data_IF_849699087488
#
_entry.id   IF_849699087488
#
_cell.length_a   1.000
_cell.length_b   1.000
_cell.length_c   1.000
_cell.angle_alpha   90.00
_cell.angle_beta   90.00
_cell.angle_gamma   90.00
#
_symmetry.space_group_name_H-M   'P 1'
#
loop_
_entity.id
_entity.type
_entity.pdbx_description
1 polymer ?
#
# COMPACT_ATOMS: atom_id res chain seq x y z
N UNK A 1 30.27 13.86 11.46
CA UNK A 1 29.65 13.50 10.17
C UNK A 1 30.36 13.26 9.16
N UNK A 2 30.85 11.80 8.90
CA UNK A 2 31.72 11.52 7.83
C UNK A 2 31.46 11.73 6.12
N UNK A 3 32.56 12.69 5.76
CA UNK A 3 32.25 13.10 4.37
C UNK A 3 31.87 12.01 3.86
N UNK A 4 30.85 11.62 2.74
CA UNK A 4 30.35 10.76 1.78
C UNK A 4 30.92 10.68 1.00
N UNK A 5 32.43 10.27 0.95
CA UNK A 5 32.97 10.31 -0.57
C UNK A 5 32.81 9.63 -1.59
N UNK A 6 31.73 9.93 -2.30
CA UNK A 6 31.15 9.70 -3.41
C UNK A 6 32.54 8.78 -4.67
N UNK A 7 32.65 7.74 -4.43
CA UNK A 7 33.72 6.84 -4.86
C UNK A 7 33.14 6.27 -6.41
N UNK A 8 32.28 6.46 -7.10
CA UNK A 8 31.40 6.07 -7.91
C UNK A 8 30.62 6.89 -8.60
N UNK A 9 30.14 6.71 -9.95
CA UNK A 9 29.26 7.48 -10.79
C UNK A 9 27.90 7.47 -10.02
N UNK A 10 27.58 5.68 -10.20
CA UNK A 10 26.90 5.45 -9.64
C UNK A 10 26.05 5.67 -8.60
N UNK A 11 27.33 5.99 -7.38
CA UNK A 11 26.75 6.66 -5.78
C UNK A 11 26.12 8.21 -6.00
N UNK A 12 26.54 8.94 -6.91
CA UNK A 12 26.41 10.54 -7.25
C UNK A 12 25.01 10.21 -8.28
N UNK A 13 24.76 9.31 -8.96
CA UNK A 13 23.23 9.55 -9.44
C UNK A 13 22.31 8.73 -8.72
N UNK A 14 22.70 7.88 -8.10
CA UNK A 14 20.91 7.20 -7.38
C UNK A 14 20.92 8.03 -6.14
N UNK A 15 20.14 8.46 -6.81
CA UNK A 15 18.93 9.43 -5.62
C UNK A 15 17.24 8.81 -5.37
N UNK A 16 17.50 7.20 -5.82
CA UNK A 16 16.24 6.92 -6.06
C UNK A 16 15.24 6.28 -4.66
N UNK A 17 14.24 6.83 -4.23
CA UNK A 17 13.49 6.74 -2.74
C UNK A 17 13.03 4.97 -2.64
N UNK A 18 13.42 4.35 -3.70
CA UNK A 18 13.19 3.04 -3.72
C UNK A 18 13.86 1.53 -4.00
N UNK A 19 14.33 0.73 -3.63
CA UNK A 19 14.95 -0.45 -4.16
C UNK A 19 14.78 -0.89 -5.62
N UNK A 20 14.05 -1.30 -5.91
CA UNK A 20 13.67 -1.29 -7.40
C UNK A 20 13.99 -0.51 -8.64
N UNK A 21 13.90 1.23 -8.15
CA UNK A 21 14.59 2.24 -8.53
C UNK A 21 16.04 2.01 -8.87
N UNK A 22 16.32 2.38 -7.74
CA UNK A 22 18.12 1.44 -7.86
C UNK A 22 18.52 0.43 -8.39
N UNK A 23 17.95 -0.58 -8.32
CA UNK A 23 18.46 -1.85 -9.05
C UNK A 23 18.17 -1.56 -10.91
N UNK A 24 16.91 -0.67 -11.07
CA UNK A 24 16.91 0.17 -12.19
C UNK A 24 17.61 0.93 -12.46
N UNK A 25 18.00 2.05 -12.19
CA UNK A 25 19.26 2.84 -12.66
C UNK A 25 20.82 2.08 -12.56
N UNK A 26 21.11 1.02 -11.72
CA UNK A 26 22.54 0.41 -11.97
C UNK A 26 21.57 -0.11 -13.27
N UNK A 27 20.71 -0.92 -13.85
CA UNK A 27 21.16 -2.05 -15.20
C UNK A 27 21.03 -0.78 -16.35
N UNK A 28 20.58 0.46 -15.87
CA UNK A 28 20.43 1.61 -16.90
C UNK A 28 22.21 2.18 -17.38
N UNK A 29 23.20 2.10 -16.23
CA UNK A 29 24.51 2.43 -16.57
C UNK A 29 24.96 1.61 -17.02
N UNK A 30 24.72 0.03 -16.79
CA UNK A 30 25.50 -1.10 -16.85
C UNK A 30 24.91 -1.32 -19.14
N UNK A 31 23.60 -1.13 -19.18
CA UNK A 31 23.08 -0.90 -20.83
C UNK A 31 22.98 -0.09 -20.98
N UNK A 32 23.41 0.86 -21.45
CA UNK A 32 23.29 2.15 -21.82
C UNK A 32 22.18 1.95 -23.56
N UNK A 33 21.36 3.37 -23.47
CA UNK A 33 20.59 2.54 -24.74
C UNK A 33 20.91 3.20 -25.89
N UNK A 34 20.90 2.59 -27.30
CA UNK A 34 21.20 2.47 -28.46
C UNK A 34 20.59 3.52 -29.25
N UNK A 35 18.77 3.06 -29.12
CA UNK A 35 18.28 4.17 -29.78
C UNK A 35 17.69 5.34 -29.42
N UNK A 36 17.75 6.29 -30.31
CA UNK A 36 17.57 7.61 -30.22
C UNK A 36 16.49 8.02 -29.77
N UNK A 37 15.23 7.44 -29.88
CA UNK A 37 14.01 7.44 -29.96
C UNK A 37 13.87 7.49 -28.44
N UNK A 38 14.18 6.18 -27.55
CA UNK A 38 14.03 6.08 -26.38
C UNK A 38 15.07 6.57 -25.76
N UNK A 39 15.96 7.41 -26.09
CA UNK A 39 16.33 8.51 -25.15
C UNK A 39 16.18 9.72 -25.19
N UNK A 40 15.45 10.07 -26.05
CA UNK A 40 14.50 11.27 -25.98
C UNK A 40 13.60 11.01 -25.19
N UNK A 41 12.46 9.53 -25.47
CA UNK A 41 11.37 9.80 -24.23
C UNK A 41 12.05 9.47 -23.24
N UNK A 42 13.30 8.90 -22.81
CA UNK A 42 13.60 9.40 -21.20
C UNK A 42 13.81 10.45 -20.84
N UNK A 43 14.73 11.29 -21.44
CA UNK A 43 14.92 13.18 -21.82
C UNK A 43 13.62 13.54 -21.35
N UNK A 44 12.94 13.44 -22.01
CA UNK A 44 11.51 14.29 -22.34
C UNK A 44 10.55 13.93 -20.94
N UNK A 45 10.50 12.49 -19.94
CA UNK A 45 9.97 12.48 -19.13
C UNK A 45 10.64 13.51 -17.75
N UNK A 46 12.18 13.35 -17.91
CA UNK A 46 13.13 14.08 -17.06
C UNK A 46 12.60 15.22 -17.21
N UNK A 47 12.74 15.88 -18.21
CA UNK A 47 12.30 17.38 -18.49
C UNK A 47 10.70 17.79 -18.10
N UNK A 48 9.54 17.36 -18.17
CA UNK A 48 8.16 16.93 -17.74
C UNK A 48 8.48 17.24 -15.74
N UNK A 49 9.40 16.07 -15.31
CA UNK A 49 9.20 15.89 -14.15
C UNK A 49 9.79 17.48 -13.56
N UNK A 50 10.78 17.88 -14.14
CA UNK A 50 11.77 18.98 -13.67
C UNK A 50 10.89 20.41 -14.05
N UNK A 51 9.76 20.25 -14.61
CA UNK A 51 9.58 21.87 -14.81
C UNK A 51 7.96 21.89 -13.75
N UNK A 52 7.57 20.46 -13.12
CA UNK A 52 6.65 20.46 -12.03
C UNK A 52 7.31 19.91 -10.44
N UNK A 53 7.86 21.09 -10.06
CA UNK A 53 8.70 20.54 -8.50
C UNK A 53 7.94 20.27 -8.14
N UNK A 54 6.92 20.97 -7.77
CA UNK A 54 5.45 20.71 -6.83
C UNK A 54 5.20 19.06 -7.09
N UNK A 55 4.89 18.61 -7.74
CA UNK A 55 4.48 17.33 -8.14
C UNK A 55 5.53 16.04 -8.05
N UNK A 56 7.03 16.55 -8.17
CA UNK A 56 8.21 16.13 -8.11
C UNK A 56 8.28 15.74 -6.72
N UNK A 57 8.19 16.20 -5.68
CA UNK A 57 7.96 16.73 -4.17
C UNK A 57 6.86 15.59 -3.73
N UNK A 58 5.81 15.82 -3.83
CA UNK A 58 4.70 15.07 -3.79
C UNK A 58 5.05 13.53 -3.89
N UNK A 59 6.25 12.98 -5.22
CA UNK A 59 6.17 12.05 -5.87
C UNK A 59 7.65 11.38 -4.69
N UNK A 60 8.12 12.58 -4.45
CA UNK A 60 9.65 11.94 -4.33
C UNK A 60 9.67 12.36 -2.28
N UNK A 61 9.18 13.41 -1.89
CA UNK A 61 9.27 13.97 -0.32
C UNK A 61 9.15 12.94 0.68
N UNK A 62 10.02 13.26 1.59
CA UNK A 62 9.93 12.20 3.08
C UNK A 62 9.19 12.00 3.94
N UNK A 63 8.16 11.20 3.68
CA UNK A 63 7.16 10.57 3.73
C UNK A 63 6.24 10.60 2.75
N UNK A 64 6.49 10.57 1.75
CA UNK A 64 5.01 10.65 0.66
C UNK A 64 5.26 9.76 -0.34
N UNK A 65 4.50 9.08 -0.95
CA UNK A 65 4.17 8.23 -2.08
C UNK A 65 5.23 6.73 -2.69
N UNK A 66 6.37 7.14 -3.02
CA UNK A 66 7.31 6.23 -3.15
C UNK A 66 8.32 5.91 -2.21
N UNK A 67 8.60 6.56 -1.19
CA UNK A 67 9.31 6.55 -0.09
C UNK A 67 9.14 5.15 0.63
N UNK A 68 7.41 5.28 1.08
CA UNK A 68 6.94 3.91 1.46
C UNK A 68 6.63 2.50 0.73
N UNK A 69 6.98 2.62 -0.65
CA UNK A 69 6.44 1.60 -1.72
C UNK A 69 7.48 0.29 -1.01
N UNK A 70 7.06 -1.08 -0.87
CA UNK A 70 7.97 -1.93 -0.98
C UNK A 70 8.10 -2.30 -2.15
N UNK A 71 9.30 -3.29 -2.04
CA UNK A 71 9.55 -3.97 -3.05
C UNK A 71 8.77 -4.43 -3.52
N UNK A 72 7.84 -4.53 -4.57
CA UNK A 72 6.87 -5.50 -5.35
C UNK A 72 7.82 -6.41 -6.47
N UNK A 73 9.01 -6.37 -6.64
CA UNK A 73 9.17 -7.51 -7.45
C UNK A 73 9.65 -8.34 -6.68
N UNK A 74 10.15 -8.21 -5.41
CA UNK A 74 10.54 -9.35 -4.36
C UNK A 74 9.75 -10.17 -4.34
N UNK A 75 7.79 -8.86 -3.79
CA UNK A 75 6.94 -9.15 -3.11
C UNK A 75 6.24 -10.39 -4.52
N UNK A 76 6.10 -9.91 -5.25
CA UNK A 76 5.21 -10.37 -7.50
C UNK A 76 6.40 -12.13 -7.01
N UNK A 77 7.58 -12.25 -6.70
CA UNK A 77 8.48 -13.26 -7.07
C UNK A 77 8.05 -14.60 -5.90
N UNK A 78 7.75 -14.07 -4.67
CA UNK A 78 7.04 -14.82 -3.67
C UNK A 78 6.20 -15.20 -3.81
N UNK A 79 5.13 -14.33 -4.26
CA UNK A 79 3.94 -15.20 -4.77
C UNK A 79 3.50 -15.95 -5.86
N UNK A 80 4.24 -15.81 -6.68
CA UNK A 80 4.65 -16.51 -7.69
C UNK A 80 5.19 -18.04 -7.63
N UNK A 81 6.21 -17.90 -6.75
CA UNK A 81 7.04 -18.85 -6.82
C UNK A 81 6.50 -20.04 -5.38
N UNK A 82 6.45 -19.07 -4.57
CA UNK A 82 6.03 -19.89 -3.03
C UNK A 82 4.27 -19.48 -2.49
N UNK A 83 3.51 -19.44 -3.37
CA UNK A 83 2.72 -19.31 -2.51
C UNK A 83 2.00 -19.82 -1.04
N UNK A 84 2.35 -21.05 -0.88
CA UNK A 84 2.48 -21.35 0.78
C UNK A 84 3.10 -20.40 1.38
N UNK A 85 4.25 -19.87 1.00
CA UNK A 85 5.19 -18.89 2.62
C UNK A 85 4.09 -17.37 2.22
N UNK A 86 3.27 -17.18 1.59
CA UNK A 86 2.66 -15.56 1.87
C UNK A 86 2.12 -15.35 3.03
N UNK A 87 2.81 -14.63 4.14
CA UNK A 87 1.56 -14.42 5.07
C UNK A 87 0.89 -13.40 4.50
N UNK A 88 0.01 -13.03 5.69
CA UNK A 88 -1.17 -12.11 5.81
C UNK A 88 -0.37 -10.74 5.73
N UNK A 89 0.50 -10.61 6.57
CA UNK A 89 1.28 -9.33 6.41
C UNK A 89 2.24 -8.94 4.95
N UNK A 90 2.55 -9.89 4.19
CA UNK A 90 2.82 -9.61 2.64
C UNK A 90 1.63 -9.11 1.93
N UNK A 91 0.94 -9.76 2.31
CA UNK A 91 -0.68 -9.30 2.14
C UNK A 91 -1.29 -7.72 1.87
N UNK A 92 -1.05 -7.46 3.54
CA UNK A 92 -1.36 -6.39 3.94
C UNK A 92 -0.65 -5.20 3.12
N UNK A 93 0.68 -5.83 3.36
CA UNK A 93 1.79 -5.07 2.77
C UNK A 93 1.31 -4.46 1.03
N UNK A 94 1.01 -5.62 0.36
CA UNK A 94 0.71 -5.53 -1.09
C UNK A 94 -0.24 -4.40 -1.01
N UNK A 95 -1.24 -4.57 -0.44
CA UNK A 95 -2.91 -3.82 -0.17
C UNK A 95 -2.40 -2.47 -0.09
N UNK A 96 -1.49 -2.49 0.49
CA UNK A 96 -0.70 -0.61 0.98
C UNK A 96 -0.27 -0.18 0.25
N UNK A 97 1.01 -1.19 -1.12
CA UNK A 97 1.34 -0.77 -2.11
C UNK A 97 0.03 -0.40 -2.98
N UNK A 98 -0.87 -0.88 -3.35
CA UNK A 98 -1.95 -0.88 -4.18
C UNK A 98 -2.37 0.96 -3.97
N UNK A 99 -2.52 0.97 -2.53
CA UNK A 99 -3.35 2.39 -2.32
C UNK A 99 -2.63 3.39 -2.55
N UNK A 100 -1.07 3.52 -2.24
CA UNK A 100 -0.37 4.21 -2.51
C UNK A 100 -0.34 4.44 -3.67
N UNK A 101 0.15 3.65 -5.17
CA UNK A 101 -0.02 3.74 -5.98
C UNK A 101 -1.38 4.53 -7.05
N UNK A 102 -2.49 4.21 -6.28
CA UNK A 102 -3.40 4.81 -6.59
C UNK A 102 -3.50 6.26 -6.44
N UNK A 103 -2.98 6.92 -5.03
CA UNK A 103 -2.62 8.23 -4.92
C UNK A 103 -1.47 8.66 -5.87
N UNK A 104 -0.31 7.68 -6.21
CA UNK A 104 0.26 8.16 -7.41
C UNK A 104 -0.23 8.68 -9.07
N UNK A 105 -1.22 7.10 -9.25
CA UNK A 105 -2.03 7.62 -10.29
C UNK A 105 -2.30 9.40 -10.70
N UNK A 106 -3.32 10.06 -9.15
CA UNK A 106 -3.90 11.40 -8.84
C UNK A 106 -2.77 12.01 -8.91
N UNK A 107 -1.83 11.91 -8.26
CA UNK A 107 -0.20 13.00 -8.82
C UNK A 107 0.06 12.97 -10.31
N UNK A 108 -0.02 11.86 -10.91
CA UNK A 108 0.14 12.13 -12.12
C UNK A 108 -0.86 12.19 -13.09
N UNK A 109 -1.78 12.47 -13.07
CA UNK A 109 -2.79 12.90 -13.74
C UNK A 109 -2.62 14.81 -13.81
N UNK A 110 -2.07 14.90 -12.45
CA UNK A 110 -1.58 16.87 -12.32
C UNK A 110 -0.61 16.92 -13.64
N UNK A 111 -0.01 16.12 -13.62
CA UNK A 111 1.16 16.80 -14.70
C UNK A 111 0.33 16.61 -16.56
N UNK A 112 -0.83 15.50 -16.35
CA UNK A 112 -1.56 15.85 -17.85
C UNK A 112 -2.57 17.20 -18.21
N UNK A 113 -2.92 17.57 -17.26
CA UNK A 113 -3.64 18.52 -17.60
C UNK A 113 -3.11 19.94 -17.56
N UNK A 114 -2.16 19.79 -16.95
CA UNK A 114 -1.00 21.60 -17.20
C UNK A 114 -0.53 21.79 -19.08
N UNK A 115 -0.87 20.20 -19.41
CA UNK A 115 -0.17 20.04 -20.99
C UNK A 115 -1.31 20.63 -21.55
N UNK A 116 -2.78 20.90 -21.82
CA UNK A 116 -3.77 20.62 -22.44
C UNK A 116 -4.18 22.67 -22.31
N UNK A 117 -3.58 23.22 -21.77
CA UNK A 117 -3.86 23.99 -21.39
C UNK A 117 -2.69 25.52 -22.31
N UNK A 118 -1.95 24.85 -22.67
CA UNK A 118 -0.62 25.26 -23.53
C UNK A 118 -1.19 24.85 -24.68
N UNK A 119 -2.19 25.76 -25.63
CA UNK A 119 -2.45 25.42 -27.15
C UNK A 119 -0.94 25.58 -28.20
N UNK A 120 -0.25 24.46 -28.88
CA UNK A 120 0.34 24.63 -29.38
C UNK A 120 1.89 24.38 -28.93
N UNK A 121 2.74 23.42 -29.26
CA UNK A 121 3.99 23.59 -30.02
C UNK A 121 4.37 22.09 -30.00
N UNK A 122 4.59 21.51 -28.74
CA UNK A 122 5.07 20.16 -28.59
C UNK A 122 4.38 18.54 -28.05
N UNK A 123 3.65 18.36 -29.09
CA UNK A 123 2.61 17.18 -28.68
C UNK A 123 3.39 16.08 -28.81
N UNK A 124 4.84 16.03 -28.84
CA UNK A 124 5.61 14.78 -28.44
C UNK A 124 6.22 14.77 -27.16
N UNK A 125 5.85 15.58 -26.27
CA UNK A 125 6.21 16.21 -24.72
C UNK A 125 5.58 15.81 -23.55
N UNK A 126 4.58 14.67 -23.85
CA UNK A 126 3.74 14.23 -22.76
C UNK A 126 3.94 12.67 -22.67
N UNK A 127 4.26 12.39 -24.20
CA UNK A 127 4.10 11.17 -24.44
C UNK A 127 4.66 9.84 -23.52
N UNK A 128 6.14 10.20 -22.91
CA UNK A 128 5.87 8.87 -21.44
C UNK A 128 5.50 9.22 -20.39
N UNK A 129 5.02 10.45 -20.02
CA UNK A 129 4.01 10.58 -18.51
C UNK A 129 2.92 9.64 -18.82
N UNK A 130 2.48 10.29 -20.06
CA UNK A 130 1.34 10.04 -19.98
C UNK A 130 0.86 8.18 -20.08
N UNK A 131 1.85 8.05 -21.05
CA UNK A 131 1.73 6.65 -20.85
C UNK A 131 2.22 5.67 -19.37
N UNK A 132 2.96 6.07 -18.76
CA UNK A 132 3.15 5.94 -17.44
C UNK A 132 2.20 5.85 -16.79
N UNK A 133 1.02 7.05 -16.61
CA UNK A 133 -0.27 7.34 -15.87
C UNK A 133 -1.53 6.16 -16.72
N UNK A 134 -1.55 6.33 -17.41
CA UNK A 134 -1.95 4.85 -18.22
C UNK A 134 -1.39 3.24 -17.79
N UNK A 135 -0.89 2.92 -18.17
CA UNK A 135 0.00 1.82 -17.75
C UNK A 135 -0.36 1.80 -16.38
N UNK A 136 -0.24 2.39 -15.43
CA UNK A 136 -0.12 2.20 -14.12
C UNK A 136 -1.94 2.43 -13.73
N UNK A 137 -2.70 3.68 -14.52
CA UNK A 137 -4.23 3.00 -13.54
C UNK A 137 -4.74 2.06 -14.67
N UNK A 138 -4.32 1.35 -15.64
CA UNK A 138 -4.67 0.37 -15.86
C UNK A 138 -4.29 -0.45 -14.89
N UNK A 139 -3.35 -0.64 -14.26
CA UNK A 139 -2.75 -2.04 -13.64
C UNK A 139 -3.41 -1.69 -12.20
N UNK A 140 -3.60 -0.04 -11.22
CA UNK A 140 -4.09 -0.47 -10.42
C UNK A 140 -5.55 -0.84 -10.54
N UNK A 141 -6.58 -0.81 -11.59
CA UNK A 141 -7.61 -0.93 -11.89
C UNK A 141 -7.87 -2.80 -12.05
N UNK A 142 -6.95 -3.04 -12.01
CA UNK A 142 -6.71 -5.06 -12.01
C UNK A 142 -6.56 -5.36 -10.72
N UNK A 143 -6.37 -4.28 -10.04
CA UNK A 143 -5.98 -4.74 -8.45
C UNK A 143 -7.46 -4.63 -7.76
N UNK A 144 -8.18 -3.90 -8.49
CA UNK A 144 -10.00 -3.58 -7.52
C UNK A 144 -9.90 -4.68 -6.93
N UNK A 145 -10.39 -5.79 -7.34
CA UNK A 145 -11.15 -7.04 -6.65
C UNK A 145 -10.27 -7.71 -6.09
N UNK A 146 -9.14 -7.08 -5.91
CA UNK A 146 -8.33 -7.85 -4.47
C UNK A 146 -8.12 -6.53 -3.60
N UNK A 147 -8.28 -5.64 -3.37
CA UNK A 147 -8.65 -4.83 -2.71
C UNK A 147 -9.78 -4.97 -1.89
N UNK A 148 -10.77 -4.69 -2.69
CA UNK A 148 -12.24 -5.58 -2.29
C UNK A 148 -12.25 -7.06 -1.36
N UNK A 149 -11.63 -7.65 -1.46
CA UNK A 149 -11.50 -8.82 -1.52
C UNK A 149 -10.51 -9.02 0.32
N UNK A 150 -9.78 -8.15 0.34
CA UNK A 150 -8.85 -7.72 1.43
C UNK A 150 -9.76 -7.28 2.54
N UNK A 151 -10.34 -5.54 2.22
CA UNK A 151 -11.59 -5.35 2.71
C UNK A 151 -12.65 -6.00 3.23
N UNK A 152 -13.20 -7.10 2.64
CA UNK A 152 -13.95 -8.17 3.10
C UNK A 152 -13.12 -8.73 4.38
N UNK A 153 -12.60 -9.48 3.68
CA UNK A 153 -11.77 -10.67 4.88
C UNK A 153 -10.94 -10.25 5.97
N UNK A 154 -10.09 -9.32 5.87
CA UNK A 154 -9.14 -8.56 6.84
C UNK A 154 -10.11 -7.80 7.68
N UNK A 155 -10.00 -7.90 9.45
CA UNK A 155 -10.70 -6.96 10.32
C UNK A 155 -9.52 -5.90 10.53
N UNK A 156 -9.58 -4.89 8.97
CA UNK A 156 -8.77 -3.39 9.30
C UNK A 156 -8.34 -2.57 10.93
N UNK A 157 -9.88 -2.69 11.50
CA UNK A 157 -10.45 -1.99 13.11
C UNK A 157 -9.33 -3.09 13.64
N UNK A 158 -9.87 -4.16 13.98
CA UNK A 158 -9.03 -4.74 15.12
C UNK A 158 -7.27 -4.70 14.72
N UNK A 159 -6.90 -4.45 13.45
CA UNK A 159 -5.40 -4.87 13.49
C UNK A 159 -5.12 -3.29 13.75
N UNK A 160 -5.66 -2.16 13.35
CA UNK A 160 -5.48 -0.81 14.07
C UNK A 160 -5.33 -0.50 15.65
N UNK A 161 -6.84 -1.28 16.20
CA UNK A 161 -6.60 -1.37 17.90
C UNK A 161 -5.75 -2.24 18.55
N UNK A 162 -5.26 -3.78 17.88
CA UNK A 162 -4.33 -3.94 19.24
C UNK A 162 -3.05 -3.28 18.89
N UNK A 163 -2.41 -2.57 17.96
CA UNK A 163 -1.57 -1.58 17.22
C UNK A 163 -1.88 -0.54 18.04
N UNK A 164 -2.31 0.29 18.30
CA UNK A 164 -2.60 1.83 19.09
C UNK A 164 -2.34 0.94 20.65
N UNK A 165 -3.05 -0.37 21.16
CA UNK A 165 -2.77 -0.31 22.41
C UNK A 165 -1.58 -0.74 22.49
N UNK A 166 -0.52 -1.25 22.08
CA UNK A 166 0.51 -1.39 22.01
C UNK A 166 1.55 -0.09 21.90
N UNK A 167 1.37 0.96 21.67
CA UNK A 167 2.19 2.55 21.24
C UNK A 167 1.47 2.69 22.42
N UNK A 168 0.19 2.67 23.59
CA UNK A 168 -0.05 3.67 24.74
C UNK A 168 0.47 2.77 25.43
N UNK A 169 0.78 1.24 25.92
CA UNK A 169 1.53 1.23 26.68
C UNK A 169 3.15 1.66 27.16
N UNK A 170 3.85 2.30 25.29
CA UNK A 170 4.90 2.48 25.64
C UNK A 170 5.18 3.72 26.18
N UNK A 171 4.16 4.54 25.91
CA UNK A 171 3.88 6.36 26.28
C UNK A 171 3.18 6.54 27.60
N UNK A 172 3.73 5.65 28.69
CA UNK A 172 3.76 6.00 30.20
C UNK A 172 4.61 6.97 30.88
N UNK A 173 3.93 8.41 30.31
CA UNK A 173 4.30 9.12 31.32
C UNK A 173 4.52 10.98 30.16
N UNK A 174 3.43 11.74 30.44
CA UNK A 174 3.48 13.21 30.79
C UNK A 174 2.06 13.36 30.14
N UNK A 175 1.09 14.70 31.53
CA UNK A 175 -0.18 14.83 32.06
C UNK A 175 0.24 15.70 31.07
N UNK A 176 -1.04 16.35 30.15
CA UNK A 176 -1.84 17.43 30.31
C UNK A 176 -2.99 17.99 29.53
N UNK A 177 -3.93 17.71 29.50
CA UNK A 177 -5.29 18.79 29.16
C UNK A 177 -5.24 19.24 27.47
N UNK A 178 -6.01 19.10 26.56
CA UNK A 178 -7.05 20.08 26.56
C UNK A 178 -7.84 19.32 25.60
N UNK A 179 -9.45 19.24 25.61
CA UNK A 179 -10.79 18.65 24.70
C UNK A 179 -10.95 19.56 23.75
N UNK A 180 -10.71 19.30 22.11
CA UNK A 180 -11.82 20.09 21.53
C UNK A 180 -12.18 18.76 20.17
N UNK A 181 -13.33 18.84 20.25
CA UNK A 181 -14.04 17.49 19.26
C UNK A 181 -13.92 18.28 17.90
N UNK A 182 -13.55 18.17 17.34
CA UNK A 182 -13.72 18.24 15.43
C UNK A 182 -13.83 17.10 14.44
N UNK A 183 -14.54 16.48 14.07
CA UNK A 183 -14.63 15.66 13.04
C UNK A 183 -13.84 16.30 11.58
N UNK A 184 -13.24 15.33 11.13
CA UNK A 184 -12.90 15.06 9.72
C UNK A 184 -11.62 14.23 9.24
N UNK A 185 -12.04 13.33 9.02
CA UNK A 185 -11.13 12.39 8.06
C UNK A 185 -9.53 12.38 7.69
N UNK A 186 -8.86 11.74 8.20
CA UNK A 186 -7.47 11.27 7.51
C UNK A 186 -6.49 12.74 7.11
N UNK A 187 -6.12 13.47 8.23
CA UNK A 187 -4.56 13.91 8.08
C UNK A 187 -3.42 13.43 9.31
N UNK A 188 -2.30 12.87 8.79
CA UNK A 188 -0.88 13.18 9.26
C UNK A 188 -0.93 13.36 10.95
N UNK A 189 -0.38 11.97 11.32
CA UNK A 189 1.32 12.23 11.71
C UNK A 189 1.90 10.64 12.26
N UNK A 190 2.99 10.69 11.81
CA UNK A 190 4.01 10.08 12.36
C UNK A 190 3.71 8.26 12.78
N UNK A 191 3.60 7.54 11.98
CA UNK A 191 3.79 6.14 12.65
C UNK A 191 4.93 5.39 11.59
N UNK A 192 5.93 4.90 12.72
CA UNK A 192 7.20 4.47 11.94
C UNK A 192 6.53 3.33 12.13
N UNK A 193 6.82 2.32 11.13
CA UNK A 193 5.90 1.15 10.96
C UNK A 193 7.87 -0.30 10.85
N UNK A 194 7.16 -1.06 12.27
CA UNK A 194 8.14 -1.95 12.33
C UNK A 194 7.48 -3.43 11.30
N UNK A 195 8.36 -4.01 11.08
CA UNK A 195 8.37 -5.35 10.69
C UNK A 195 8.37 -6.59 11.39
N UNK A 196 7.11 -6.84 11.28
CA UNK A 196 6.15 -8.06 12.23
C UNK A 196 7.16 -9.44 12.55
N UNK A 197 7.41 -9.94 13.59
CA UNK A 197 8.49 -11.09 13.88
C UNK A 197 7.36 -12.01 14.09
N UNK A 198 7.77 -13.57 13.48
CA UNK A 198 7.14 -14.42 13.34
C UNK A 198 6.21 -15.17 14.28
N UNK A 199 6.28 -14.90 15.56
CA UNK A 199 5.47 -15.03 16.60
C UNK A 199 4.56 -14.26 16.90
N UNK A 200 4.18 -13.12 15.78
CA UNK A 200 2.73 -12.39 15.89
C UNK A 200 1.55 -13.11 15.15
N UNK A 201 1.81 -14.28 13.96
CA UNK A 201 0.94 -14.41 13.56
C UNK A 201 -0.03 -16.10 14.34
N UNK A 202 -0.22 -16.10 15.85
CA UNK A 202 -0.90 -16.76 16.49
C UNK A 202 -2.04 -16.35 16.53
N UNK A 203 -2.61 -15.49 16.66
CA UNK A 203 -3.91 -14.47 16.57
C UNK A 203 -4.59 -14.46 15.77
N UNK A 204 -5.95 -15.30 15.48
CA UNK A 204 -6.70 -15.22 14.16
C UNK A 204 -6.90 -13.49 13.72
N UNK A 205 -6.56 -13.27 12.54
CA UNK A 205 -6.69 -11.85 12.21
C UNK A 205 -7.71 -11.96 10.94
N UNK A 206 -8.33 -13.07 10.91
CA UNK A 206 -8.99 -13.30 9.32
C UNK A 206 -10.44 -13.07 10.16
N UNK A 207 -11.50 -11.80 9.52
CA UNK A 207 -12.73 -11.71 10.20
C UNK A 207 -13.78 -13.17 9.88
N UNK A 208 -13.43 -13.76 10.84
CA UNK A 208 -14.68 -14.68 10.75
C UNK A 208 -16.07 -13.64 10.84
N UNK A 209 -16.67 -14.21 10.15
CA UNK A 209 -18.06 -13.44 9.62
C UNK A 209 -18.65 -13.42 11.10
N UNK A 210 -18.79 -11.93 11.84
CA UNK A 210 -19.69 -11.72 12.76
C UNK A 210 -21.25 -12.40 12.64
N UNK A 211 -21.47 -13.46 13.20
CA UNK A 211 -22.44 -14.00 13.37
C UNK A 211 -22.96 -15.15 12.37
N UNK A 212 -23.06 -16.51 12.64
CA UNK A 212 -24.17 -17.12 12.59
C UNK A 212 -25.27 -15.95 11.61
N UNK A 213 -25.64 -16.71 9.67
CA UNK A 213 -26.68 -15.67 8.97
C UNK A 213 -28.35 -15.67 10.36
N UNK A 214 -29.01 -14.57 10.15
CA UNK A 214 -30.54 -14.83 11.11
C UNK A 214 -31.10 -16.27 10.88
N UNK A 215 -31.14 -16.58 9.49
CA UNK A 215 -31.52 -18.05 9.07
C UNK A 215 -30.63 -18.85 10.33
N UNK A 216 -29.24 -19.61 10.25
CA UNK A 216 -28.05 -20.21 10.92
C UNK A 216 -28.46 -19.75 12.55
N UNK A 217 -28.95 -18.33 13.09
CA UNK A 217 -29.13 -18.17 14.13
C UNK A 217 -30.87 -18.67 14.63
N UNK A 218 -31.35 -18.53 14.14
CA UNK A 218 -32.37 -19.32 14.38
C UNK A 218 -32.51 -20.84 14.01
N UNK A 219 -31.93 -21.36 13.78
CA UNK A 219 -31.89 -22.86 13.60
C UNK A 219 -31.01 -23.54 14.74
N UNK A 220 -29.85 -22.65 15.33
CA UNK A 220 -28.98 -22.81 16.03
C UNK A 220 -30.17 -22.94 17.77
N UNK A 221 -31.09 -21.83 17.26
CA UNK A 221 -31.96 -21.69 19.06
C UNK A 221 -32.70 -22.90 18.39
N UNK A 222 -33.25 -23.39 17.73
CA UNK A 222 -34.24 -24.10 17.69
C UNK A 222 -33.79 -25.65 17.67
N UNK A 223 -32.38 -25.96 17.49
CA UNK A 223 -31.18 -27.28 17.68
C UNK A 223 -31.32 -27.26 19.15
N UNK A 224 -31.20 -25.91 20.04
CA UNK A 224 -31.30 -26.01 21.57
C UNK A 224 -32.46 -26.35 21.97
N UNK A 225 -33.38 -25.79 21.57
CA UNK A 225 -34.89 -26.40 21.79
C UNK A 225 -34.99 -27.46 21.73
N UNK A 226 -34.66 -28.25 20.73
CA UNK A 226 -35.30 -30.14 20.15
C UNK A 226 -34.18 -30.71 21.59
N UNK A 227 -33.20 -30.21 21.53
CA UNK A 227 -32.19 -30.71 23.09
C UNK A 227 -32.54 -30.42 23.95
N UNK A 228 -33.07 -29.57 24.35
CA UNK A 228 -33.86 -29.37 25.74
C UNK A 228 -34.95 -30.67 25.60
N UNK A 229 -35.94 -29.98 24.71
CA UNK A 229 -37.05 -30.91 25.10
C UNK A 229 -36.19 -32.67 25.33
N UNK A 230 -35.75 -32.80 23.95
CA UNK A 230 -34.93 -34.61 24.01
C UNK A 230 -34.09 -35.11 25.68
N UNK A 231 -34.23 -33.95 25.82
CA UNK A 231 -33.01 -34.24 27.97
C UNK A 231 -33.87 -34.23 28.44
N UNK A 232 -35.17 -33.72 28.07
CA UNK A 232 -36.40 -33.47 29.05
C UNK A 232 -37.64 -34.98 29.14
N UNK A 233 -37.38 -34.79 28.09
CA UNK A 233 -38.05 -36.59 27.50
C UNK A 233 -37.32 -37.90 27.99
N UNK A 234 -35.94 -37.66 27.95
CA UNK A 234 -35.21 -38.68 28.25
C UNK A 234 -35.04 -38.83 30.26
N UNK A 235 -35.39 -37.72 30.46
CA UNK A 235 -35.47 -37.94 32.07
C UNK A 235 -36.58 -37.70 32.34
N UNK A 236 -37.89 -38.16 31.56
CA UNK A 236 -39.44 -38.96 31.83
C UNK A 236 -39.35 -40.37 31.59
N UNK A 237 -38.46 -41.07 31.08
CA UNK A 237 -38.54 -42.47 30.51
C UNK A 237 -37.76 -43.28 31.17
N UNK A 238 -36.76 -42.39 32.02
CA UNK A 238 -35.92 -42.90 32.91
C UNK A 238 -36.35 -42.87 34.17
#
# INVERSE_FOLDING_TARGET
KHSTVHTSVYSILNQTSTTMGSRRLKDWLLRPLTHISLIHNRQQCIRTLLHNPHQLELLRGSGEHLHRFPDLEKLGLKLLRSPSSVSLSDLLTLYRAVLRAQSVVTVLSAFTDNDNTNGSLEKDATGGITQIHRDLGGNVSKCNKFLALIEEVVDLQRIQETYGARNATNSGESSSSDAVAHDAYFSEHETEYFTPSSEMFRDKWVRVRPSFTPELTTLHRELQSIQASMHTEHQRVV
#
